data_IF_947440172504
#
_entry.id   IF_947440172504
#
_cell.length_a   1.000
_cell.length_b   1.000
_cell.length_c   1.000
_cell.angle_alpha   90.00
_cell.angle_beta   90.00
_cell.angle_gamma   90.00
#
_symmetry.space_group_name_H-M   'P 1'
#
loop_
_entity.id
_entity.type
_entity.pdbx_description
1 polymer ?
#
# COMPACT_ATOMS: atom_id res chain seq x y z
N UNK A 1 55.58 -44.23 -15.46
CA UNK A 1 55.01 -43.93 -16.51
C UNK A 1 53.87 -43.00 -15.98
N UNK A 2 53.79 -41.92 -16.06
CA UNK A 2 54.02 -40.49 -17.02
C UNK A 2 52.50 -40.41 -16.62
N UNK A 3 52.11 -39.27 -15.66
CA UNK A 3 51.45 -37.80 -16.14
C UNK A 3 50.26 -37.32 -16.22
N UNK A 4 49.79 -36.36 -15.56
CA UNK A 4 48.44 -35.25 -15.66
C UNK A 4 49.03 -34.22 -15.06
N UNK A 5 49.62 -33.26 -15.45
CA UNK A 5 49.89 -31.85 -16.21
C UNK A 5 48.46 -31.60 -15.33
N UNK A 6 48.94 -30.34 -14.39
CA UNK A 6 47.89 -28.72 -13.46
C UNK A 6 48.82 -27.96 -14.64
N UNK A 7 48.68 -26.99 -15.46
CA UNK A 7 48.89 -26.22 -15.70
C UNK A 7 48.74 -24.82 -15.38
N UNK A 8 49.46 -23.78 -14.20
CA UNK A 8 48.66 -23.08 -13.42
C UNK A 8 49.66 -22.14 -13.99
N UNK A 9 49.14 -21.48 -15.29
CA UNK A 9 49.33 -20.06 -15.78
C UNK A 9 49.80 -19.14 -15.25
N UNK A 10 51.13 -19.04 -14.87
CA UNK A 10 51.30 -17.75 -14.00
C UNK A 10 51.56 -16.93 -14.98
N UNK A 11 50.85 -15.20 -14.96
CA UNK A 11 50.81 -14.01 -15.05
C UNK A 11 52.22 -13.76 -15.42
N UNK A 12 54.00 -13.89 -15.68
CA UNK A 12 54.48 -13.02 -16.00
C UNK A 12 54.88 -11.87 -16.24
N UNK A 13 54.26 -11.02 -15.57
CA UNK A 13 54.30 -9.42 -15.81
C UNK A 13 56.35 -8.93 -15.80
N UNK A 14 56.59 -8.76 -17.16
CA UNK A 14 57.67 -8.47 -17.73
C UNK A 14 58.72 -6.90 -16.99
N UNK A 15 57.81 -6.80 -16.36
CA UNK A 15 58.06 -5.14 -15.05
C UNK A 15 59.07 -5.69 -13.90
N UNK A 16 58.84 -7.03 -13.83
CA UNK A 16 59.68 -7.49 -12.87
C UNK A 16 60.99 -7.75 -12.40
N UNK A 17 61.84 -7.69 -14.00
CA UNK A 17 63.25 -8.09 -14.07
C UNK A 17 64.01 -6.58 -13.79
N UNK A 18 63.36 -5.53 -14.16
CA UNK A 18 64.06 -4.15 -14.31
C UNK A 18 64.85 -3.60 -12.53
N UNK A 19 63.71 -4.06 -12.27
CA UNK A 19 64.20 -3.60 -10.74
C UNK A 19 64.46 -4.57 -9.72
N UNK A 20 64.77 -5.69 -10.01
CA UNK A 20 65.39 -6.89 -9.02
C UNK A 20 66.89 -6.84 -9.58
N UNK A 21 67.72 -6.44 -9.55
CA UNK A 21 68.48 -7.02 -9.92
C UNK A 21 70.04 -5.66 -9.39
N UNK A 22 69.30 -4.59 -8.50
CA UNK A 22 69.92 -3.90 -7.76
C UNK A 22 69.50 -3.03 -6.31
N UNK A 23 69.61 -3.94 -5.26
CA UNK A 23 69.10 -3.96 -4.41
C UNK A 23 70.45 -3.14 -2.91
N UNK A 24 70.89 -2.56 -3.92
CA UNK A 24 71.96 -2.28 -3.01
C UNK A 24 71.82 -0.19 -3.64
N UNK A 25 71.42 0.38 -4.06
CA UNK A 25 71.26 1.60 -4.48
C UNK A 25 70.03 2.34 -4.06
N UNK A 26 70.24 4.01 -3.68
CA UNK A 26 69.41 4.57 -2.99
C UNK A 26 67.88 4.74 -3.63
N UNK A 27 67.81 4.83 -5.51
CA UNK A 27 66.42 4.75 -6.72
C UNK A 27 65.91 3.44 -6.63
N UNK A 28 67.02 2.33 -6.58
CA UNK A 28 66.19 0.81 -6.48
C UNK A 28 65.02 0.33 -4.99
N UNK A 29 65.57 1.08 -3.71
CA UNK A 29 64.92 1.05 -2.85
C UNK A 29 63.41 1.93 -2.99
N UNK A 30 63.62 2.77 -3.76
CA UNK A 30 62.25 3.92 -4.33
C UNK A 30 61.56 3.37 -5.28
N UNK A 31 62.07 2.20 -5.88
CA UNK A 31 61.40 1.31 -7.45
C UNK A 31 60.52 0.37 -6.38
N UNK A 32 61.53 -0.17 -5.52
CA UNK A 32 60.86 -1.34 -4.79
C UNK A 32 59.59 -0.99 -3.49
N UNK A 33 59.41 -0.06 -2.94
CA UNK A 33 58.78 0.63 -2.45
C UNK A 33 57.62 1.17 -3.12
N UNK A 34 57.51 1.72 -4.51
CA UNK A 34 56.33 1.59 -5.35
C UNK A 34 55.53 0.83 -6.18
N UNK A 35 56.39 -0.07 -5.77
CA UNK A 35 55.90 -1.17 -6.65
C UNK A 35 54.62 -1.96 -5.55
N UNK A 36 55.11 -2.00 -4.44
CA UNK A 36 54.28 -2.38 -2.70
C UNK A 36 53.15 -1.60 -2.75
N UNK A 37 53.41 0.11 -2.87
CA UNK A 37 52.35 0.90 -2.97
C UNK A 37 51.49 0.71 -4.18
N UNK A 38 51.83 0.64 -5.14
CA UNK A 38 50.82 0.56 -6.30
C UNK A 38 49.84 -1.04 -6.00
N UNK A 39 50.64 -2.15 -5.98
CA UNK A 39 49.78 -3.22 -5.34
C UNK A 39 48.67 -3.09 -3.97
N UNK A 40 48.93 -2.27 -3.33
CA UNK A 40 48.04 -1.78 -2.11
C UNK A 40 47.04 -0.80 -2.61
N UNK A 41 47.50 0.09 -3.74
CA UNK A 41 46.28 0.86 -4.28
C UNK A 41 45.03 0.74 -5.18
N UNK A 42 45.08 -0.44 -5.62
CA UNK A 42 44.02 -1.13 -6.23
C UNK A 42 43.14 -1.96 -5.33
N UNK A 43 43.43 -2.99 -4.15
CA UNK A 43 41.73 -2.80 -3.53
C UNK A 43 41.60 -1.88 -2.67
N UNK A 44 42.09 -0.09 -2.51
CA UNK A 44 41.75 0.74 -1.53
C UNK A 44 41.08 1.18 -2.63
N UNK A 45 40.94 1.51 -3.72
CA UNK A 45 40.09 1.81 -4.79
C UNK A 45 39.33 0.82 -5.12
N UNK A 46 39.33 -0.33 -4.62
CA UNK A 46 37.85 -1.03 -5.21
C UNK A 46 37.18 -1.14 -3.58
N UNK A 47 37.76 -0.87 -2.82
CA UNK A 47 36.78 -0.57 -1.74
C UNK A 47 36.18 0.59 -1.63
N UNK A 48 37.04 1.97 -2.07
CA UNK A 48 36.32 3.37 -2.28
C UNK A 48 34.93 3.34 -3.07
N UNK A 49 35.17 2.64 -4.57
CA UNK A 49 34.09 2.31 -5.32
C UNK A 49 33.26 1.66 -4.59
N UNK A 50 32.92 0.87 -4.43
CA UNK A 50 31.74 -0.19 -3.81
C UNK A 50 31.63 0.57 -2.68
N UNK A 51 32.10 0.94 -2.00
CA UNK A 51 31.65 2.45 -0.17
C UNK A 51 31.00 3.72 -1.11
N UNK A 52 31.27 4.14 -2.42
CA UNK A 52 30.44 5.03 -2.92
C UNK A 52 29.04 4.71 -3.42
N UNK A 53 29.31 3.27 -4.86
CA UNK A 53 27.97 2.34 -4.75
C UNK A 53 27.04 2.16 -3.42
N UNK A 54 27.74 1.62 -2.67
CA UNK A 54 26.73 1.27 -1.51
C UNK A 54 26.21 2.89 -1.25
N UNK A 55 26.87 3.81 -0.77
CA UNK A 55 26.55 4.80 -0.42
C UNK A 55 25.19 5.50 -0.87
N UNK A 56 25.38 5.32 -2.16
CA UNK A 56 24.65 5.71 -3.41
C UNK A 56 23.02 5.08 -3.23
N UNK A 57 23.27 4.04 -3.12
CA UNK A 57 22.05 3.18 -3.18
C UNK A 57 21.79 3.42 -1.20
N UNK A 58 21.99 3.54 -0.75
CA UNK A 58 21.52 4.01 0.59
C UNK A 58 20.72 5.15 0.96
N UNK A 59 21.26 6.13 0.25
CA UNK A 59 21.13 7.88 0.57
C UNK A 59 19.75 7.52 -0.86
N UNK A 60 19.47 6.89 -1.94
CA UNK A 60 18.35 6.45 -2.63
C UNK A 60 17.34 5.71 -1.98
N UNK A 61 17.87 4.91 -1.39
CA UNK A 61 16.89 3.70 -0.13
C UNK A 61 15.87 5.12 0.14
N UNK A 62 16.59 5.47 0.95
CA UNK A 62 16.43 7.00 2.04
C UNK A 62 15.30 7.62 1.87
N UNK A 63 15.83 8.15 0.74
CA UNK A 63 14.58 8.98 0.20
C UNK A 63 13.22 8.21 -0.46
N UNK A 64 13.60 6.98 -1.24
CA UNK A 64 12.42 5.95 -1.06
C UNK A 64 11.50 5.69 -0.10
N UNK A 65 12.19 5.36 1.35
CA UNK A 65 11.61 5.21 2.32
C UNK A 65 10.63 6.23 2.90
N UNK A 66 10.84 7.76 2.54
CA UNK A 66 10.40 8.43 3.14
C UNK A 66 8.60 8.43 2.02
N UNK A 67 9.15 8.58 0.96
CA UNK A 67 7.47 8.55 0.26
C UNK A 67 6.81 7.24 0.12
N UNK A 68 7.06 6.02 0.83
CA UNK A 68 6.57 5.15 0.93
C UNK A 68 6.07 5.35 2.11
N UNK A 69 6.19 5.82 3.37
CA UNK A 69 5.76 6.31 4.39
C UNK A 69 4.63 6.80 4.40
N UNK A 70 5.16 7.94 3.42
CA UNK A 70 3.66 9.08 3.33
C UNK A 70 2.53 7.92 2.61
N UNK A 71 2.68 7.15 1.58
CA UNK A 71 2.05 6.56 0.88
C UNK A 71 1.38 5.55 1.77
N UNK A 72 1.99 4.67 2.71
CA UNK A 72 1.74 3.69 3.95
C UNK A 72 1.03 4.41 5.07
N UNK A 73 1.05 5.79 5.45
CA UNK A 73 0.28 6.64 5.88
C UNK A 73 -1.23 7.28 5.18
N UNK A 74 -1.32 7.46 3.87
CA UNK A 74 -2.16 7.65 3.10
C UNK A 74 -2.90 6.32 2.96
N UNK A 75 -2.66 5.25 3.24
CA UNK A 75 -3.05 3.99 3.04
C UNK A 75 -4.23 3.50 4.15
N UNK A 76 -3.34 4.21 5.38
CA UNK A 76 -4.06 3.81 6.68
C UNK A 76 -5.32 4.71 6.87
N UNK A 77 -5.14 5.94 6.25
CA UNK A 77 -6.16 6.76 6.17
C UNK A 77 -7.27 6.41 5.57
N UNK A 78 -7.38 5.99 4.53
CA UNK A 78 -8.12 5.30 3.27
C UNK A 78 -9.04 4.10 3.85
N UNK A 79 -8.13 2.95 4.11
CA UNK A 79 -8.56 2.04 5.15
C UNK A 79 -9.48 2.73 6.64
N UNK A 80 -9.15 3.32 7.17
CA UNK A 80 -10.18 4.03 8.28
C UNK A 80 -11.73 4.49 7.61
N UNK A 81 -11.13 5.66 6.49
CA UNK A 81 -12.44 6.18 5.71
C UNK A 81 -12.98 4.87 5.48
N UNK A 82 -12.65 3.61 4.54
CA UNK A 82 -13.35 2.15 4.29
C UNK A 82 -14.28 1.98 5.70
N UNK A 83 -13.78 1.85 6.39
CA UNK A 83 -14.34 0.83 7.60
C UNK A 83 -15.37 1.67 8.56
N UNK A 84 -15.01 3.21 8.42
CA UNK A 84 -16.05 3.91 8.62
C UNK A 84 -17.62 4.21 7.57
N UNK A 85 -17.47 4.30 6.16
CA UNK A 85 -18.62 4.13 5.70
C UNK A 85 -19.05 2.62 5.71
N UNK A 86 -18.56 1.48 6.09
CA UNK A 86 -19.07 0.21 5.87
C UNK A 86 -19.35 -0.38 7.32
N UNK A 87 -19.42 0.65 8.34
CA UNK A 87 -20.00 0.72 9.84
C UNK A 87 -21.01 1.59 9.25
N UNK A 88 -21.06 2.79 9.00
CA UNK A 88 -22.36 3.53 8.44
C UNK A 88 -23.15 2.93 7.70
N UNK A 89 -22.77 2.64 6.58
CA UNK A 89 -23.73 1.42 5.72
C UNK A 89 -24.34 0.60 6.82
N UNK A 90 -23.82 -0.41 7.46
CA UNK A 90 -24.34 -1.11 8.12
C UNK A 90 -25.32 -1.12 9.04
N UNK A 91 -25.18 0.18 9.84
CA UNK A 91 -25.91 0.96 10.58
C UNK A 91 -27.29 1.20 10.15
N UNK A 92 -27.29 2.11 8.45
CA UNK A 92 -28.05 2.28 7.78
C UNK A 92 -29.37 1.19 7.31
N UNK A 93 -28.31 -0.28 6.94
CA UNK A 93 -29.27 -1.15 6.92
C UNK A 93 -30.34 -1.39 8.15
N UNK A 94 -29.17 -1.51 9.21
CA UNK A 94 -30.47 -1.82 10.46
C UNK A 94 -31.38 -0.76 10.91
N UNK A 95 -31.38 0.20 10.31
CA UNK A 95 -32.61 1.79 10.80
C UNK A 95 -33.24 1.52 9.67
N UNK A 96 -33.38 1.24 8.47
CA UNK A 96 -34.13 1.23 7.43
C UNK A 96 -35.00 -0.58 7.98
N UNK A 97 -34.37 -1.43 8.02
CA UNK A 97 -34.45 -2.59 8.42
C UNK A 97 -35.45 -2.30 10.01
N UNK A 98 -35.07 -1.99 10.79
CA UNK A 98 -36.26 -1.56 11.95
C UNK A 98 -37.01 -1.15 11.71
N UNK A 99 -37.40 -0.79 10.76
CA UNK A 99 -38.48 0.63 10.64
C UNK A 99 -38.36 1.79 11.14
N UNK A 100 -37.13 2.75 11.53
CA UNK A 100 -37.07 4.09 11.87
C UNK A 100 -36.55 3.88 13.73
N UNK A 101 -36.33 2.55 14.01
CA UNK A 101 -36.04 2.66 15.31
C UNK A 101 -35.17 3.92 16.06
N UNK A 102 -35.68 4.69 16.85
CA UNK A 102 -34.92 5.67 17.83
C UNK A 102 -33.71 5.44 17.76
N UNK A 103 -33.21 4.22 18.93
CA UNK A 103 -32.26 3.79 19.26
C UNK A 103 -31.02 3.23 18.16
N UNK A 104 -31.42 2.49 17.23
CA UNK A 104 -30.61 3.00 16.43
C UNK A 104 -30.31 3.66 15.40
N UNK A 105 -31.45 4.81 15.12
CA UNK A 105 -31.08 6.39 14.89
C UNK A 105 -29.81 7.16 15.71
N UNK A 106 -30.20 6.56 16.99
CA UNK A 106 -28.99 7.73 18.15
C UNK A 106 -27.25 6.99 17.34
N UNK A 107 -27.38 5.64 17.26
CA UNK A 107 -26.10 4.81 16.67
C UNK A 107 -25.60 5.22 15.05
N UNK A 108 -26.91 5.59 14.07
CA UNK A 108 -26.44 6.10 12.88
C UNK A 108 -26.41 7.23 12.85
N UNK A 109 -26.43 8.15 13.97
CA UNK A 109 -26.03 10.15 13.99
C UNK A 109 -24.40 10.01 14.53
N UNK A 110 -23.89 8.96 15.47
CA UNK A 110 -22.92 8.77 15.80
C UNK A 110 -21.66 8.16 14.62
N UNK A 111 -22.14 7.39 13.93
CA UNK A 111 -21.71 7.01 12.55
C UNK A 111 -21.44 8.08 11.66
N UNK A 112 -22.45 8.78 11.25
CA UNK A 112 -22.27 10.09 10.38
C UNK A 112 -21.40 10.86 10.77
N UNK A 113 -20.98 11.37 12.10
CA UNK A 113 -20.27 11.44 12.72
C UNK A 113 -18.67 11.27 12.39
N UNK A 114 -18.41 10.16 12.77
CA UNK A 114 -17.02 9.20 12.81
C UNK A 114 -17.15 9.23 11.42
N UNK A 115 -17.53 8.96 9.98
CA UNK A 115 -17.98 9.29 8.87
C UNK A 115 -16.79 10.27 8.38
N UNK A 116 -17.77 11.31 8.85
CA UNK A 116 -17.65 13.16 8.46
C UNK A 116 -16.27 12.88 9.14
N UNK A 117 -15.49 12.97 10.07
CA UNK A 117 -14.01 13.20 11.09
C UNK A 117 -13.16 12.59 9.73
N UNK A 118 -13.42 11.21 9.68
CA UNK A 118 -12.93 10.12 8.89
C UNK A 118 -11.83 10.76 7.49
N UNK A 119 -13.52 11.29 6.88
CA UNK A 119 -13.26 12.18 5.26
C UNK A 119 -12.58 13.58 5.23
N UNK A 120 -12.81 14.20 6.37
CA UNK A 120 -11.68 15.40 6.83
C UNK A 120 -10.40 14.88 6.95
N UNK A 121 -9.86 13.68 8.16
CA UNK A 121 -8.67 13.58 8.71
C UNK A 121 -7.69 12.87 6.68
N UNK A 122 -8.38 13.06 5.57
CA UNK A 122 -7.81 12.14 4.67
C UNK A 122 -6.84 13.19 4.24
N UNK A 123 -5.53 13.17 4.14
CA UNK A 123 -4.32 14.13 3.62
C UNK A 123 -4.37 14.40 2.00
N UNK A 124 -4.46 13.53 1.53
CA UNK A 124 -4.07 13.42 0.02
C UNK A 124 -5.81 12.58 -0.86
N UNK A 125 -6.26 13.41 -1.48
CA UNK A 125 -7.62 13.02 -2.46
C UNK A 125 -7.29 12.86 -3.78
N UNK A 126 -7.38 11.37 -4.13
CA UNK A 126 -7.16 11.35 -6.04
C UNK A 126 -8.49 11.09 -6.03
N UNK A 127 -8.37 11.98 -7.51
CA UNK A 127 -9.34 12.34 -8.49
C UNK A 127 -9.38 11.82 -9.73
N UNK A 128 -8.38 11.17 -9.74
CA UNK A 128 -7.83 9.70 -11.15
C UNK A 128 -8.89 9.00 -11.31
N UNK A 129 -9.38 8.74 -12.33
CA UNK A 129 -10.53 8.16 -13.12
C UNK A 129 -11.75 7.90 -12.13
N UNK A 130 -12.00 8.72 -11.48
CA UNK A 130 -13.60 8.47 -10.47
C UNK A 130 -14.54 9.13 -10.95
N UNK A 131 -15.30 8.76 -10.53
CA UNK A 131 -16.90 9.46 -11.04
C UNK A 131 -17.13 11.20 -10.18
N UNK A 132 -17.56 12.17 -10.87
CA UNK A 132 -17.95 13.66 -10.75
C UNK A 132 -18.24 13.61 -9.42
N UNK A 133 -18.68 13.13 -8.42
CA UNK A 133 -18.80 13.01 -7.13
C UNK A 133 -17.66 12.82 -6.11
N UNK A 134 -16.48 12.12 -6.56
CA UNK A 134 -15.33 11.59 -6.79
C UNK A 134 -14.42 12.67 -6.12
N UNK A 135 -14.38 13.70 -7.38
CA UNK A 135 -13.71 14.45 -7.68
C UNK A 135 -12.99 15.61 -6.50
N UNK A 136 -14.03 15.65 -5.56
CA UNK A 136 -13.05 16.49 -4.64
C UNK A 136 -13.50 15.75 -3.59
N UNK A 137 -12.63 16.12 -2.15
CA UNK A 137 -12.94 16.08 -0.56
C UNK A 137 -14.51 16.02 0.03
N UNK A 138 -14.67 17.99 -0.95
CA UNK A 138 -15.68 18.21 -0.35
C UNK A 138 -16.96 17.60 -1.03
N UNK A 139 -16.61 17.62 -2.72
CA UNK A 139 -17.95 16.88 -3.91
C UNK A 139 -18.19 15.58 -3.00
N UNK A 140 -17.77 14.91 -2.58
CA UNK A 140 -18.19 13.17 -1.88
C UNK A 140 -18.51 13.68 -0.43
N UNK A 141 -18.25 14.32 0.29
CA UNK A 141 -18.92 14.79 1.55
C UNK A 141 -20.27 15.39 1.18
N UNK A 142 -20.45 16.05 0.23
CA UNK A 142 -21.38 16.61 0.00
C UNK A 142 -22.85 15.33 -0.62
N UNK A 143 -21.65 14.15 -1.47
CA UNK A 143 -22.21 13.01 -1.78
C UNK A 143 -23.17 12.48 -1.15
N UNK A 144 -22.29 11.98 0.62
CA UNK A 144 -23.17 11.55 1.38
C UNK A 144 -24.15 12.40 2.07
N UNK A 145 -23.69 12.92 2.04
CA UNK A 145 -24.75 14.17 2.98
C UNK A 145 -25.95 14.57 1.99
N UNK A 146 -26.34 14.12 0.73
CA UNK A 146 -27.40 14.19 -0.47
C UNK A 146 -28.03 12.87 0.21
N UNK A 147 -27.13 11.93 0.16
CA UNK A 147 -27.88 10.22 0.37
C UNK A 147 -28.70 10.21 1.98
N UNK A 148 -27.68 10.68 2.92
CA UNK A 148 -28.27 10.93 4.61
C UNK A 148 -29.55 11.80 4.38
N UNK A 149 -29.68 12.70 3.76
CA UNK A 149 -31.03 13.50 3.81
C UNK A 149 -31.79 13.04 2.61
N UNK A 150 -31.75 12.34 2.30
CA UNK A 150 -32.68 11.14 0.73
C UNK A 150 -33.29 10.14 1.88
N UNK A 151 -32.78 9.63 2.89
CA UNK A 151 -32.85 8.74 4.13
C UNK A 151 -34.03 9.28 5.03
N UNK A 152 -34.11 10.45 5.44
CA UNK A 152 -35.04 11.14 5.99
C UNK A 152 -36.52 11.25 5.13
N UNK A 153 -36.35 11.81 4.40
CA UNK A 153 -37.07 12.18 3.37
C UNK A 153 -37.87 11.10 2.38
N UNK A 154 -37.51 10.37 2.13
CA UNK A 154 -38.03 9.14 0.99
C UNK A 154 -37.80 7.66 1.33
N UNK A 155 -38.77 6.83 1.01
CA UNK A 155 -38.72 5.87 1.23
C UNK A 155 -37.79 4.53 0.67
N UNK A 156 -36.50 4.96 1.15
CA UNK A 156 -35.09 4.28 0.84
C UNK A 156 -34.94 2.46 1.39
N UNK A 157 -34.95 1.97 0.13
CA UNK A 157 -34.53 0.41 0.36
C UNK A 157 -33.36 -0.10 1.05
N UNK A 158 -33.01 -1.56 1.92
CA UNK A 158 -31.65 -1.83 2.03
C UNK A 158 -31.20 -1.60 0.80
N UNK A 159 -31.40 -1.88 0.19
CA UNK A 159 -30.40 -2.63 -1.50
C UNK A 159 -30.22 -1.11 -1.78
N UNK A 160 -31.01 -0.23 -1.88
CA UNK A 160 -30.46 1.02 -2.58
C UNK A 160 -29.58 2.00 -1.59
N UNK A 161 -29.74 1.60 -0.21
CA UNK A 161 -28.44 1.77 0.99
C UNK A 161 -26.85 0.90 0.87
N UNK A 162 -27.34 -0.48 0.37
CA UNK A 162 -26.04 -0.96 -0.01
C UNK A 162 -25.74 -0.84 -1.35
N UNK A 163 -26.18 -0.70 -1.97
CA UNK A 163 -25.28 -0.16 -3.51
C UNK A 163 -24.71 1.02 -3.84
N UNK A 164 -25.35 2.09 -2.74
CA UNK A 164 -24.79 3.17 -2.39
C UNK A 164 -23.84 3.22 -1.95
N UNK A 165 -23.33 2.57 -0.64
CA UNK A 165 -22.28 2.78 0.35
C UNK A 165 -21.37 1.80 -0.36
N UNK A 166 -22.28 0.82 -1.44
CA UNK A 166 -20.63 -0.26 -1.66
C UNK A 166 -20.18 0.20 -3.23
N UNK A 167 -20.84 1.08 -3.99
CA UNK A 167 -19.86 1.96 -5.08
C UNK A 167 -18.61 2.65 -4.76
N UNK A 168 -19.00 3.45 -3.21
CA UNK A 168 -17.83 3.86 -3.04
C UNK A 168 -17.13 3.45 -2.39
N UNK A 169 -17.32 2.38 -1.54
CA UNK A 169 -16.51 1.50 -1.07
C UNK A 169 -15.51 0.78 -1.72
N UNK A 170 -15.74 0.47 -3.33
CA UNK A 170 -15.15 -0.05 -4.24
C UNK A 170 -14.02 0.60 -4.75
N UNK A 171 -14.53 2.07 -5.02
CA UNK A 171 -13.50 3.55 -5.01
C UNK A 171 -12.23 3.36 -3.89
N UNK A 172 -12.52 3.47 -3.13
CA UNK A 172 -11.70 3.47 -2.02
C UNK A 172 -10.66 2.48 -1.98
N UNK A 173 -11.38 1.05 -2.20
CA UNK A 173 -10.76 -0.39 -2.06
C UNK A 173 -9.71 -0.43 -3.60
N UNK A 174 -10.15 0.67 -4.52
CA UNK A 174 -9.18 0.45 -5.99
C UNK A 174 -8.07 1.44 -5.57
N UNK A 175 -8.07 2.69 -4.52
CA UNK A 175 -6.80 3.08 -4.07
C UNK A 175 -6.19 2.41 -3.13
N UNK A 176 -6.29 2.01 -2.33
CA UNK A 176 -5.58 1.03 -1.12
C UNK A 176 -4.92 0.19 -1.92
N UNK A 177 -5.68 -0.41 -2.89
CA UNK A 177 -4.82 -1.48 -4.09
C UNK A 177 -3.62 -1.18 -4.95
N UNK A 178 -4.41 0.10 -5.54
CA UNK A 178 -3.12 1.09 -6.37
C UNK A 178 -2.12 1.35 -5.38
N UNK A 179 -2.00 2.19 -4.09
CA UNK A 179 -1.29 2.15 -3.29
C UNK A 179 -0.09 1.32 -2.84
N UNK A 180 -0.39 -0.25 -2.63
CA UNK A 180 -0.05 -1.32 -2.69
C UNK A 180 0.83 -1.40 -3.38
N UNK A 181 0.24 -1.19 -4.34
CA UNK A 181 1.23 -1.74 -6.25
C UNK A 181 2.62 -0.98 -6.24
N UNK A 182 2.29 0.73 -5.48
CA UNK A 182 3.74 1.38 -5.71
C UNK A 182 4.56 1.10 -4.41
N UNK A 183 4.10 0.19 -3.10
CA UNK A 183 5.05 -0.03 -2.38
C UNK A 183 5.75 -1.41 -1.90
N UNK A 184 5.51 -2.23 -3.76
CA UNK A 184 6.09 -3.59 -3.99
C UNK A 184 7.81 -3.86 -3.54
N UNK A 185 8.75 -2.70 -2.88
CA UNK A 185 9.86 -3.04 -2.68
C UNK A 185 10.26 -3.04 -1.32
N UNK A 186 9.12 -3.06 -0.17
CA UNK A 186 9.46 -2.86 1.08
C UNK A 186 8.92 -4.27 1.79
N UNK A 187 9.77 -5.03 2.49
CA UNK A 187 9.30 -5.71 3.70
C UNK A 187 7.77 -5.71 4.29
N UNK A 188 7.28 -4.65 4.10
CA UNK A 188 6.10 -4.67 4.63
C UNK A 188 5.25 -4.94 3.89
N UNK A 189 5.12 -4.54 2.39
CA UNK A 189 4.46 -4.62 1.18
C UNK A 189 3.36 -6.09 1.57
N UNK A 190 4.14 -7.42 1.97
CA UNK A 190 3.25 -8.62 2.43
C UNK A 190 1.77 -7.96 3.27
N UNK A 191 2.46 -7.36 4.58
CA UNK A 191 0.97 -6.65 5.41
C UNK A 191 0.25 -6.21 4.81
N UNK A 192 0.54 -5.20 3.80
CA UNK A 192 -0.26 -4.25 2.88
C UNK A 192 -0.99 -5.25 2.31
N UNK A 193 -0.51 -5.86 1.25
CA UNK A 193 -1.50 -6.88 0.57
C UNK A 193 -2.55 -7.56 1.29
N UNK A 194 -2.02 -8.30 2.41
CA UNK A 194 -3.10 -9.35 2.94
C UNK A 194 -4.03 -8.11 3.78
N UNK A 195 -4.03 -7.36 3.91
CA UNK A 195 -4.59 -6.46 4.67
C UNK A 195 -6.04 -5.70 3.50
N UNK A 196 -5.44 -5.13 2.18
CA UNK A 196 -6.07 -5.17 1.21
C UNK A 196 -6.78 -6.27 0.96
N UNK A 197 -6.51 -7.47 0.81
CA UNK A 197 -7.46 -8.90 0.74
C UNK A 197 -8.32 -9.13 1.84
N UNK A 198 -7.91 -8.79 3.22
CA UNK A 198 -9.00 -8.60 3.84
C UNK A 198 -9.98 -7.69 4.02
N UNK A 199 -10.02 -6.50 3.50
CA UNK A 199 -11.38 -5.32 3.42
C UNK A 199 -12.16 -6.07 2.52
N UNK A 200 -11.30 -6.14 1.08
CA UNK A 200 -12.15 -6.81 -0.06
C UNK A 200 -12.82 -7.76 0.39
N UNK A 201 -12.24 -8.92 1.12
CA UNK A 201 -13.24 -10.04 1.31
C UNK A 201 -14.69 -9.84 2.52
N UNK A 202 -14.30 -8.73 3.72
CA UNK A 202 -15.28 -8.13 4.23
C UNK A 202 -16.23 -7.52 3.37
N UNK A 203 -15.65 -6.79 2.66
CA UNK A 203 -16.56 -5.72 1.92
C UNK A 203 -17.85 -6.70 0.92
N UNK A 204 -17.40 -8.30 0.42
CA UNK A 204 -17.96 -9.06 0.01
C UNK A 204 -18.90 -9.92 0.92
N UNK A 205 -18.38 -10.09 1.89
CA UNK A 205 -19.05 -11.26 2.85
C UNK A 205 -20.37 -9.93 3.46
N UNK A 206 -19.95 -8.37 3.77
CA UNK A 206 -21.09 -7.84 3.87
C UNK A 206 -21.88 -7.49 2.64
N UNK A 207 -21.74 -7.35 1.53
CA UNK A 207 -23.01 -7.24 0.53
C UNK A 207 -23.54 -8.32 0.55
N UNK A 208 -23.15 -9.72 0.75
CA UNK A 208 -23.65 -11.09 0.67
C UNK A 208 -24.51 -11.35 1.97
N UNK A 209 -23.97 -10.83 3.21
CA UNK A 209 -25.19 -10.83 4.34
C UNK A 209 -26.41 -9.78 4.21
N UNK A 210 -25.88 -8.56 3.72
CA UNK A 210 -27.51 -7.60 3.71
C UNK A 210 -28.41 -8.49 2.56
N UNK A 211 -27.72 -8.63 1.20
CA UNK A 211 -28.78 -9.54 0.18
C UNK A 211 -29.56 -10.25 0.76
N UNK A 212 -28.69 -11.08 1.41
CA UNK A 212 -29.58 -12.25 2.34
C UNK A 212 -30.31 -11.84 3.14
N UNK A 213 -30.00 -11.54 4.16
CA UNK A 213 -31.17 -10.61 5.02
C UNK A 213 -32.44 -10.09 4.17
N UNK A 214 -32.15 -9.04 3.02
CA UNK A 214 -33.50 -8.76 2.12
C UNK A 214 -34.12 -9.54 2.21
N UNK A 215 -33.54 -10.84 1.22
CA UNK A 215 -34.47 -11.97 0.36
C UNK A 215 -35.11 -12.83 1.44
N UNK A 216 -34.63 -12.75 2.60
CA UNK A 216 -35.02 -13.50 3.58
C UNK A 216 -36.47 -13.06 4.30
N UNK A 217 -36.44 -11.84 4.43
CA UNK A 217 -37.19 -10.90 4.85
C UNK A 217 -38.50 -10.96 3.55
N UNK A 218 -38.40 -11.27 2.36
CA UNK A 218 -39.09 -10.96 1.33
C UNK A 218 -39.63 -12.39 1.06
N UNK A 219 -38.76 -13.49 1.27
CA UNK A 219 -39.19 -14.85 0.83
C UNK A 219 -40.52 -14.80 2.19
N UNK A 220 -40.35 -14.31 3.46
CA UNK A 220 -40.96 -14.26 4.40
C UNK A 220 -42.26 -14.12 3.85
N UNK A 221 -42.46 -12.60 3.30
CA UNK A 221 -43.58 -12.14 2.89
C UNK A 221 -44.53 -12.58 2.16
N UNK A 222 -43.68 -13.12 0.93
CA UNK A 222 -44.39 -14.14 -0.18
C UNK A 222 -44.90 -14.69 0.32
N UNK A 223 -44.18 -16.04 1.24
CA UNK A 223 -45.09 -16.89 2.23
C UNK A 223 -46.66 -16.78 2.54
N UNK A 224 -46.29 -15.47 3.30
CA UNK A 224 -47.27 -15.28 4.04
C UNK A 224 -48.49 -14.51 3.02
N UNK A 225 -48.48 -14.23 1.42
CA UNK A 225 -49.54 -13.70 0.82
C UNK A 225 -49.87 -14.51 -0.03
N UNK A 226 -49.29 -15.79 -0.03
CA UNK A 226 -49.84 -17.21 -0.96
C UNK A 226 -50.89 -18.17 -0.13
N UNK A 227 -50.69 -17.76 1.56
CA UNK A 227 -51.93 -18.35 2.26
C UNK A 227 -53.19 -17.27 2.83
N UNK A 228 -53.83 -17.01 1.29
CA UNK A 228 -55.36 -16.39 1.62
C UNK A 228 -55.81 -17.26 0.55
#
# INVERSE_FOLDING_TARGET
>A
MEERNSNFVGVRTTLGHLCAERDTTRSGKRCSSLRIVCIAIIPCLVLIVQSGIKLHTDVQSLYDSQTMKDTIQLSLEITNLVHRIQTERGTTVLYIGSKGDPEIFTRLTLSYKSTDEAILSITIWNSMDTPDYFMSKTSFHDHIKNFRHLLDHSNLTVFDAVEFYSKDNEIFIYWIGNAVRHVQKVAFWTHLVTYHMLIVSKEQTGIERALGSAFHVQGKKMRKRGIR
#
